data_IF_805535023516
#
_entry.id   IF_805535023516
#
_cell.length_a   1.000
_cell.length_b   1.000
_cell.length_c   1.000
_cell.angle_alpha   90.00
_cell.angle_beta   90.00
_cell.angle_gamma   90.00
#
_symmetry.space_group_name_H-M   'P 1'
#
loop_
_entity.id
_entity.type
_entity.pdbx_description
1 polymer ?
#
# COMPACT_ATOMS: atom_id res chain seq x y z
N UNK A 1 -2.75 -1.92 -12.32
CA UNK A 1 -1.26 -1.71 -12.89
C UNK A 1 -0.85 -1.01 -12.43
N UNK A 2 0.31 -1.22 -11.48
CA UNK A 2 0.99 -1.12 -10.57
C UNK A 2 2.29 -0.03 -11.33
N UNK A 3 2.22 1.12 -11.30
CA UNK A 3 3.59 1.95 -12.45
C UNK A 3 4.61 1.80 -10.97
N UNK A 4 5.86 1.00 -11.41
CA UNK A 4 7.08 1.00 -10.63
C UNK A 4 7.55 2.95 -11.17
N UNK A 5 7.59 3.25 -10.04
CA UNK A 5 7.94 4.68 -10.92
C UNK A 5 9.45 4.64 -10.66
N UNK A 6 10.03 4.98 -11.81
CA UNK A 6 11.60 4.60 -11.75
C UNK A 6 12.09 6.46 -11.31
N UNK A 7 12.80 6.79 -10.35
CA UNK A 7 13.09 8.00 -10.70
C UNK A 7 14.66 8.14 -11.11
N UNK A 8 14.62 7.60 -12.11
CA UNK A 8 15.82 8.38 -12.99
C UNK A 8 15.42 9.69 -14.06
N UNK A 9 15.90 10.29 -14.04
CA UNK A 9 15.59 11.36 -15.42
C UNK A 9 15.83 10.81 -16.68
N UNK A 10 14.82 10.48 -17.18
CA UNK A 10 14.40 9.90 -18.42
C UNK A 10 14.13 11.75 -19.76
N UNK A 11 15.00 12.06 -19.87
CA UNK A 11 15.57 13.12 -20.69
C UNK A 11 13.99 13.05 -22.15
N UNK A 12 13.57 11.88 -22.64
CA UNK A 12 12.65 11.35 -23.51
C UNK A 12 11.69 11.41 -23.43
N UNK A 13 10.64 11.71 -24.08
CA UNK A 13 9.29 11.82 -24.36
C UNK A 13 8.66 10.51 -24.07
N UNK A 14 7.91 9.80 -23.01
CA UNK A 14 7.45 8.32 -23.11
C UNK A 14 6.45 7.99 -24.31
N UNK A 15 6.44 7.24 -24.69
CA UNK A 15 5.85 6.88 -26.15
C UNK A 15 4.82 5.50 -25.62
N UNK A 16 3.76 5.20 -26.02
CA UNK A 16 2.96 4.29 -25.65
C UNK A 16 2.43 3.64 -27.27
N UNK A 17 2.98 2.49 -27.42
CA UNK A 17 2.60 1.75 -28.83
C UNK A 17 1.96 0.55 -28.51
N UNK A 18 0.81 0.38 -29.24
CA UNK A 18 0.27 -0.92 -29.08
C UNK A 18 1.03 -1.91 -30.08
N UNK A 19 1.31 -2.90 -29.70
CA UNK A 19 2.10 -3.77 -30.45
C UNK A 19 0.79 -4.56 -31.24
N UNK A 20 0.96 -5.33 -32.44
CA UNK A 20 0.01 -6.13 -32.99
C UNK A 20 -0.22 -7.57 -32.18
N UNK A 21 -1.64 -7.73 -32.44
CA UNK A 21 -2.71 -8.46 -31.38
C UNK A 21 -1.73 -9.67 -32.19
N UNK A 22 -1.67 -11.02 -31.62
CA UNK A 22 -0.42 -12.11 -31.42
C UNK A 22 -1.90 -13.46 -32.03
N UNK A 23 -2.43 -13.65 -32.70
CA UNK A 23 -3.37 -14.44 -33.07
C UNK A 23 -2.77 -16.00 -32.76
N UNK A 24 -2.28 -16.43 -32.13
CA UNK A 24 -1.72 -17.43 -31.72
C UNK A 24 -2.07 -17.81 -30.46
N UNK A 25 -1.99 -19.52 -30.04
CA UNK A 25 -2.58 -19.71 -28.74
C UNK A 25 -1.25 -19.51 -27.89
N UNK A 26 -1.58 -19.09 -27.19
CA UNK A 26 -0.70 -18.01 -26.15
C UNK A 26 0.65 -18.75 -24.68
N UNK A 27 -0.08 -20.31 -24.51
CA UNK A 27 0.49 -21.19 -24.08
C UNK A 27 1.48 -22.15 -25.29
N UNK A 28 1.82 -21.85 -26.57
CA UNK A 28 2.30 -22.81 -27.53
C UNK A 28 3.53 -22.11 -27.01
N UNK A 29 4.56 -23.39 -27.14
CA UNK A 29 6.31 -22.28 -27.14
C UNK A 29 7.13 -21.94 -28.20
N UNK A 30 6.48 -22.12 -29.10
CA UNK A 30 6.45 -21.68 -30.53
C UNK A 30 6.22 -20.14 -30.67
N UNK A 31 4.80 -19.71 -29.80
CA UNK A 31 4.32 -17.82 -30.03
C UNK A 31 5.06 -17.61 -29.17
N UNK A 32 5.65 -18.08 -27.41
CA UNK A 32 6.27 -17.11 -26.90
C UNK A 32 7.47 -17.17 -27.60
N UNK A 33 7.99 -18.08 -27.62
CA UNK A 33 9.03 -18.17 -28.58
C UNK A 33 9.71 -16.49 -30.13
N UNK A 34 8.75 -16.77 -30.83
CA UNK A 34 8.43 -16.01 -31.96
C UNK A 34 7.91 -14.75 -31.28
N UNK A 35 7.38 -14.41 -30.41
CA UNK A 35 7.42 -13.41 -29.80
C UNK A 35 8.00 -12.86 -29.21
N UNK A 36 8.96 -13.41 -28.81
CA UNK A 36 10.47 -12.97 -27.51
C UNK A 36 11.13 -12.23 -28.47
N UNK A 37 11.65 -13.17 -29.80
CA UNK A 37 12.98 -12.65 -30.67
C UNK A 37 11.84 -11.54 -31.63
N UNK A 38 10.25 -11.44 -32.10
CA UNK A 38 10.00 -9.55 -32.51
C UNK A 38 10.46 -8.86 -31.39
N UNK A 39 10.03 -8.92 -30.31
CA UNK A 39 10.23 -7.91 -29.22
C UNK A 39 11.88 -7.54 -29.60
N UNK A 40 12.42 -8.72 -29.30
CA UNK A 40 14.20 -8.57 -29.22
C UNK A 40 14.62 -7.57 -30.67
N UNK A 41 13.77 -7.77 -32.17
CA UNK A 41 14.67 -7.19 -33.28
C UNK A 41 13.98 -5.80 -33.08
N UNK A 42 12.49 -5.50 -32.26
CA UNK A 42 11.99 -4.47 -32.22
C UNK A 42 12.84 -3.72 -31.06
N UNK A 43 13.70 -3.81 -29.90
CA UNK A 43 14.37 -3.51 -29.28
C UNK A 43 15.54 -3.07 -29.83
N UNK A 44 16.03 -3.60 -30.98
CA UNK A 44 17.26 -3.77 -31.53
C UNK A 44 17.50 -2.37 -32.14
N UNK A 45 16.28 -2.14 -33.17
CA UNK A 45 16.10 -0.85 -33.99
C UNK A 45 16.00 0.46 -33.08
N UNK A 46 15.49 0.63 -31.92
CA UNK A 46 15.70 1.59 -30.77
C UNK A 46 16.99 1.36 -30.04
N UNK A 47 17.77 0.67 -29.78
CA UNK A 47 19.04 0.42 -28.83
C UNK A 47 18.62 0.52 -27.68
N UNK A 48 17.57 0.00 -27.31
CA UNK A 48 16.97 -0.56 -26.09
C UNK A 48 16.95 -1.88 -25.88
N UNK A 49 17.41 -2.50 -24.41
CA UNK A 49 16.86 -3.84 -23.70
C UNK A 49 15.54 -4.07 -23.30
N UNK A 50 14.70 -5.19 -24.15
CA UNK A 50 13.51 -5.50 -24.20
C UNK A 50 13.08 -5.85 -22.66
N UNK A 51 12.30 -5.41 -22.33
CA UNK A 51 11.64 -5.99 -21.02
C UNK A 51 9.82 -6.54 -21.25
N UNK A 52 9.86 -7.68 -21.14
CA UNK A 52 8.59 -8.40 -20.89
C UNK A 52 7.87 -8.47 -19.65
N UNK A 53 6.71 -8.87 -19.59
CA UNK A 53 5.90 -9.22 -18.42
C UNK A 53 4.74 -9.93 -18.89
N UNK A 54 4.85 -11.61 -18.12
CA UNK A 54 4.36 -12.22 -18.45
C UNK A 54 3.21 -13.27 -16.99
N UNK A 55 2.35 -13.21 -17.58
CA UNK A 55 1.35 -14.23 -16.02
C UNK A 55 2.21 -15.54 -15.90
N UNK A 56 2.51 -15.84 -14.37
CA UNK A 56 3.10 -16.53 -13.81
C UNK A 56 3.06 -18.32 -15.07
N UNK A 57 2.07 -18.53 -15.66
CA UNK A 57 2.54 -20.01 -16.24
C UNK A 57 3.53 -19.76 -17.54
N UNK A 58 3.37 -18.99 -18.02
CA UNK A 58 3.95 -18.11 -19.11
C UNK A 58 5.62 -17.55 -19.10
N UNK A 59 5.38 -16.77 -17.78
CA UNK A 59 6.51 -16.69 -17.72
C UNK A 59 7.79 -17.39 -16.86
N UNK A 60 7.33 -18.71 -16.17
CA UNK A 60 7.85 -20.07 -16.35
C UNK A 60 7.91 -20.82 -17.73
N UNK A 61 7.29 -20.92 -18.86
CA UNK A 61 7.69 -21.15 -20.15
C UNK A 61 8.96 -20.45 -20.95
N UNK A 62 8.55 -18.70 -20.67
CA UNK A 62 9.52 -17.74 -21.10
C UNK A 62 11.11 -17.66 -20.59
N UNK A 63 11.05 -18.28 -19.13
CA UNK A 63 12.22 -18.54 -18.23
C UNK A 63 13.07 -19.78 -19.24
N UNK A 64 12.38 -20.98 -19.13
CA UNK A 64 12.94 -22.26 -19.73
C UNK A 64 13.33 -21.86 -21.06
N UNK A 65 12.75 -20.76 -22.07
CA UNK A 65 13.35 -20.60 -23.21
C UNK A 65 14.33 -20.31 -23.43
N UNK A 66 14.23 -19.19 -22.21
CA UNK A 66 15.61 -18.15 -22.51
C UNK A 66 16.90 -19.44 -21.18
N UNK A 67 16.45 -19.78 -21.33
CA UNK A 67 17.91 -20.55 -20.04
C UNK A 67 18.41 -21.68 -21.15
N UNK A 68 17.66 -22.04 -21.80
CA UNK A 68 17.91 -23.42 -23.25
C UNK A 68 18.24 -22.89 -24.00
N UNK A 69 18.25 -21.06 -24.10
CA UNK A 69 19.14 -20.68 -25.50
C UNK A 69 20.46 -20.69 -25.45
N UNK A 70 21.34 -20.33 -26.36
CA UNK A 70 23.00 -20.50 -26.51
C UNK A 70 23.40 -19.10 -25.71
N UNK A 71 24.33 -19.07 -25.00
CA UNK A 71 24.30 -17.67 -24.44
C UNK A 71 25.04 -16.56 -25.71
N UNK A 72 24.31 -16.36 -26.35
CA UNK A 72 25.30 -15.15 -27.86
C UNK A 72 24.10 -15.28 -28.41
N UNK A 73 22.72 -15.46 -28.05
CA UNK A 73 21.11 -15.11 -28.33
C UNK A 73 20.72 -14.41 -27.75
N UNK A 74 20.49 -13.47 -28.94
CA UNK A 74 19.97 -12.10 -28.38
C UNK A 74 18.79 -12.60 -27.18
N UNK A 75 18.12 -13.66 -27.29
CA UNK A 75 16.98 -13.37 -25.77
C UNK A 75 17.76 -13.41 -24.87
N UNK A 76 19.05 -13.73 -24.44
CA UNK A 76 19.56 -13.39 -23.01
C UNK A 76 19.66 -12.18 -22.80
N UNK A 77 19.25 -10.70 -23.72
CA UNK A 77 19.49 -9.52 -23.59
C UNK A 77 18.11 -9.31 -22.46
N UNK A 78 16.67 -10.33 -23.13
CA UNK A 78 15.30 -9.65 -22.38
C UNK A 78 15.54 -9.93 -20.70
N UNK A 79 14.63 -8.84 -20.57
CA UNK A 79 14.29 -9.00 -18.90
C UNK A 79 13.57 -8.99 -18.62
N UNK A 80 12.86 -10.21 -18.42
CA UNK A 80 11.60 -11.01 -17.56
C UNK A 80 11.13 -10.94 -16.61
N UNK A 81 10.03 -10.14 -16.56
CA UNK A 81 9.01 -9.28 -15.30
C UNK A 81 7.89 -10.81 -15.03
N UNK A 82 7.77 -10.95 -14.06
CA UNK A 82 6.57 -11.55 -13.47
C UNK A 82 5.38 -10.71 -13.38
N UNK A 83 4.21 -10.62 -14.09
CA UNK A 83 3.09 -10.15 -14.35
C UNK A 83 2.11 -10.57 -12.82
N UNK A 84 2.23 -9.25 -12.13
CA UNK A 84 1.57 -9.15 -10.57
C UNK A 84 -0.24 -8.92 -10.54
N UNK A 85 -0.55 -9.04 -11.78
CA UNK A 85 -2.08 -8.29 -11.48
C UNK A 85 -3.04 -9.66 -11.09
N UNK A 86 -2.63 -11.20 -12.20
CA UNK A 86 -3.66 -12.27 -11.46
C UNK A 86 -3.24 -11.97 -9.92
N UNK A 87 -2.31 -12.13 -9.81
CA UNK A 87 -1.82 -12.59 -8.10
C UNK A 87 -2.33 -11.06 -7.08
N UNK A 88 -2.75 -10.03 -7.49
CA UNK A 88 -3.18 -8.94 -7.07
C UNK A 88 -4.66 -9.47 -6.65
N UNK A 89 -4.88 -9.57 -7.79
CA UNK A 89 -6.69 -9.92 -7.98
C UNK A 89 -6.93 -11.02 -7.03
N UNK A 90 -6.05 -12.59 -7.07
CA UNK A 90 -6.38 -13.49 -6.08
C UNK A 90 -5.71 -13.04 -4.96
N UNK A 91 -5.02 -12.43 -4.39
CA UNK A 91 -4.60 -12.28 -2.67
C UNK A 91 -5.97 -11.26 -2.25
N UNK A 92 -6.44 -10.55 -3.09
CA UNK A 92 -7.80 -9.53 -2.98
C UNK A 92 -9.29 -10.22 -2.42
N UNK A 93 -8.82 -10.87 -3.54
CA UNK A 93 -10.00 -12.46 -3.48
C UNK A 93 -10.04 -13.10 -2.09
N UNK A 94 -8.95 -13.40 -1.79
CA UNK A 94 -8.68 -14.78 -0.96
C UNK A 94 -8.91 -13.41 0.82
N UNK A 95 -8.40 -12.11 0.74
CA UNK A 95 -8.87 -11.52 2.08
C UNK A 95 -10.04 -11.63 2.08
N UNK A 96 -11.83 -11.41 1.32
CA UNK A 96 -12.72 -11.58 1.45
C UNK A 96 -13.36 -12.86 1.51
N UNK A 97 -12.90 -13.96 0.87
CA UNK A 97 -13.18 -14.72 1.46
C UNK A 97 -12.60 -15.46 2.72
N UNK A 98 -10.93 -15.28 3.05
CA UNK A 98 -11.29 -15.65 4.61
C UNK A 98 -12.22 -14.94 5.51
N UNK A 99 -11.88 -13.43 5.24
CA UNK A 99 -13.01 -12.36 6.14
C UNK A 99 -14.40 -12.33 5.93
N UNK A 100 -15.19 -13.91 4.94
CA UNK A 100 -16.54 -13.32 4.98
C UNK A 100 -16.97 -13.37 6.43
N UNK A 101 -17.66 -12.79 6.33
CA UNK A 101 -19.19 -12.70 7.87
C UNK A 101 -18.44 -12.17 8.92
N UNK A 102 -17.33 -11.49 8.55
CA UNK A 102 -16.25 -10.71 9.57
C UNK A 102 -17.30 -8.93 10.11
N UNK A 103 -18.30 -9.07 9.27
CA UNK A 103 -18.34 -7.27 9.12
C UNK A 103 -17.51 -6.40 8.32
N UNK A 104 -17.30 -7.30 7.72
CA UNK A 104 -15.83 -6.47 7.05
C UNK A 104 -16.86 -6.09 5.58
N UNK A 105 -17.20 -6.64 4.92
CA UNK A 105 -18.31 -6.35 3.48
C UNK A 105 -19.59 -5.34 4.33
N UNK A 106 -19.84 -5.05 5.04
CA UNK A 106 -20.56 -4.47 6.29
C UNK A 106 -19.95 -3.03 6.61
N UNK A 107 -18.99 -3.40 6.39
CA UNK A 107 -17.73 -1.91 6.72
C UNK A 107 -17.50 -1.26 5.57
N UNK A 108 -17.73 -2.22 4.70
CA UNK A 108 -16.77 -1.64 2.85
C UNK A 108 -18.41 -0.74 2.25
N UNK A 109 -19.67 -0.75 2.38
CA UNK A 109 -20.77 -0.94 2.24
C UNK A 109 -21.18 0.48 2.64
N UNK A 110 -20.39 1.22 3.85
CA UNK A 110 -20.99 2.36 4.49
C UNK A 110 -20.12 3.34 3.45
N UNK A 111 -19.03 3.05 2.64
CA UNK A 111 -18.76 3.93 1.60
C UNK A 111 -18.87 3.75 -0.06
N UNK A 112 -19.02 2.24 0.01
CA UNK A 112 -19.08 2.08 -1.41
C UNK A 112 -20.62 0.93 -1.45
N UNK A 113 -21.35 0.83 -3.38
CA UNK A 113 -22.44 -0.06 -3.51
C UNK A 113 -22.15 -1.29 -3.25
N UNK A 114 -23.07 -1.86 -2.52
CA UNK A 114 -23.66 -3.64 -2.36
C UNK A 114 -22.46 -3.98 -3.34
N UNK A 115 -22.88 -4.00 -4.39
CA UNK A 115 -22.59 -4.41 -6.06
C UNK A 115 -21.38 -4.28 -6.09
N UNK A 116 -20.69 -3.62 -5.65
CA UNK A 116 -19.07 -2.94 -6.15
C UNK A 116 -18.42 -3.58 -5.14
N UNK A 117 -18.92 -3.63 -3.55
CA UNK A 117 -17.93 -4.37 -2.80
C UNK A 117 -18.08 -6.33 -2.41
N UNK A 118 -19.00 -6.80 -3.63
CA UNK A 118 -19.03 -7.48 -3.75
C UNK A 118 -18.37 -8.40 -4.97
N UNK A 119 -17.88 -7.16 -5.92
CA UNK A 119 -16.31 -7.18 -6.44
C UNK A 119 -15.23 -7.06 -6.33
N UNK A 120 -15.34 -6.54 -5.11
CA UNK A 120 -14.22 -5.98 -4.51
C UNK A 120 -13.91 -7.66 -3.85
N UNK A 121 -14.75 -7.76 -2.91
CA UNK A 121 -14.16 -9.45 -2.01
C UNK A 121 -14.00 -10.64 -2.92
N UNK A 122 -14.45 -10.55 -4.25
CA UNK A 122 -13.77 -11.45 -5.46
C UNK A 122 -12.68 -10.93 -6.10
N UNK A 123 -11.53 -9.92 -5.70
CA UNK A 123 -10.84 -9.25 -5.86
C UNK A 123 -10.61 -8.83 -7.81
N UNK A 124 -11.65 -8.99 -7.94
CA UNK A 124 -12.31 -8.35 -9.86
C UNK A 124 -12.51 -6.83 -10.29
N UNK A 125 -12.49 -6.22 -8.70
CA UNK A 125 -12.47 -4.59 -8.86
C UNK A 125 -11.44 -4.19 -7.61
N UNK A 126 -10.17 -4.58 -8.37
CA UNK A 126 -8.47 -4.20 -7.68
C UNK A 126 -8.78 -2.84 -6.63
N UNK A 127 -8.36 -1.89 -7.64
CA UNK A 127 -8.35 -0.24 -7.44
C UNK A 127 -9.68 -0.12 -6.19
N UNK A 128 -10.85 -0.39 -6.57
CA UNK A 128 -11.79 -0.30 -5.46
C UNK A 128 -11.52 -1.12 -4.13
N UNK A 129 -10.95 -2.22 -4.14
CA UNK A 129 -10.48 -3.39 -3.04
C UNK A 129 -9.66 -2.42 -2.35
N UNK A 130 -8.18 -2.55 -3.32
CA UNK A 130 -6.68 -1.62 -2.63
C UNK A 130 -7.55 -0.35 -1.86
N UNK A 131 -8.11 0.25 -2.51
CA UNK A 131 -8.82 1.72 -1.51
C UNK A 131 -9.57 1.27 0.01
N UNK A 132 -10.58 0.60 -0.38
CA UNK A 132 -11.72 0.29 0.59
C UNK A 132 -10.69 -0.53 1.42
N UNK A 133 -9.59 -1.45 1.53
CA UNK A 133 -9.11 -1.89 2.55
C UNK A 133 -8.49 -0.62 3.20
N UNK A 134 -7.42 -0.10 2.51
CA UNK A 134 -6.84 1.17 2.68
C UNK A 134 -7.17 2.02 4.06
N UNK A 135 -8.52 2.35 3.29
CA UNK A 135 -10.01 3.38 4.32
C UNK A 135 -10.04 2.40 5.60
N UNK A 136 -10.21 1.07 5.45
CA UNK A 136 -10.38 0.57 7.08
C UNK A 136 -9.60 0.17 7.93
N UNK A 137 -8.58 0.11 7.44
CA UNK A 137 -6.99 0.03 8.00
C UNK A 137 -6.91 1.12 9.20
N UNK A 138 -7.00 2.14 8.21
CA UNK A 138 -7.06 3.52 8.92
C UNK A 138 -8.14 4.12 9.84
N UNK A 139 -9.07 3.94 9.16
CA UNK A 139 -10.42 3.97 10.23
C UNK A 139 -10.03 3.41 11.56
N UNK A 140 -9.44 1.53 11.08
CA UNK A 140 -9.60 1.17 12.74
C UNK A 140 -8.45 1.43 13.19
N UNK A 141 -7.33 1.58 13.12
CA UNK A 141 -6.24 2.21 13.39
C UNK A 141 -6.48 3.09 14.04
N UNK A 142 -7.11 4.39 13.65
CA UNK A 142 -7.25 5.73 14.13
C UNK A 142 -8.58 5.21 15.63
N UNK A 143 -9.39 4.49 15.41
CA UNK A 143 -10.09 3.84 16.35
C UNK A 143 -9.31 3.34 17.59
N UNK A 144 -9.11 2.70 17.46
CA UNK A 144 -7.76 1.44 17.94
C UNK A 144 -6.69 2.46 19.09
N UNK A 145 -6.04 3.59 18.17
CA UNK A 145 -5.25 4.70 19.20
C UNK A 145 -6.29 5.31 19.95
N UNK A 146 -7.33 6.24 19.31
CA UNK A 146 -8.10 6.52 20.43
C UNK A 146 -9.19 6.34 21.47
N UNK A 147 -8.91 4.80 21.50
CA UNK A 147 -9.47 4.51 22.35
C UNK A 147 -8.24 3.82 23.51
N UNK A 148 -7.11 3.66 23.39
CA UNK A 148 -5.79 3.36 23.89
C UNK A 148 -5.16 4.71 24.07
N UNK A 149 -5.11 6.01 23.83
CA UNK A 149 -4.50 7.01 23.96
C UNK A 149 -5.91 7.81 24.89
N UNK A 150 -7.13 7.25 24.91
CA UNK A 150 -8.13 8.05 25.27
C UNK A 150 -8.31 9.35 25.07
N UNK A 151 -7.77 9.55 23.48
CA UNK A 151 -8.19 10.58 23.15
C UNK A 151 -9.87 10.71 22.43
N UNK A 152 -10.58 11.60 22.94
CA UNK A 152 -11.61 12.23 22.44
C UNK A 152 -11.70 12.55 21.24
N UNK A 153 -12.12 11.17 19.88
CA UNK A 153 -12.01 11.19 18.87
C UNK A 153 -13.18 12.46 17.86
N UNK A 154 -12.53 13.79 17.93
CA UNK A 154 -13.15 14.87 17.46
C UNK A 154 -13.69 14.75 15.87
N UNK A 155 -13.35 13.42 15.66
CA UNK A 155 -13.96 13.66 14.36
C UNK A 155 -14.95 12.10 14.04
N UNK A 156 -15.38 11.67 15.41
CA UNK A 156 -16.36 10.56 15.06
C UNK A 156 -17.66 11.54 15.61
N UNK A 157 -17.55 12.92 16.35
CA UNK A 157 -18.97 13.81 16.49
C UNK A 157 -20.05 14.33 15.43
N UNK A 158 -19.62 14.15 13.80
CA UNK A 158 -20.38 14.39 12.90
C UNK A 158 -20.98 13.47 12.24
N UNK A 159 -22.15 12.90 13.07
CA UNK A 159 -23.50 12.45 12.55
C UNK A 159 -24.24 12.55 13.40
N UNK A 160 -24.56 12.88 14.69
CA UNK A 160 -25.73 13.44 15.47
C UNK A 160 -25.22 14.79 16.27
N UNK A 161 -25.73 15.70 15.82
CA UNK A 161 -25.83 17.16 16.06
C UNK A 161 -27.37 17.23 17.27
N UNK A 162 -27.07 16.79 18.37
CA UNK A 162 -27.44 17.43 19.65
C UNK A 162 -27.18 17.38 21.08
N UNK A 163 -27.05 18.34 21.75
CA UNK A 163 -26.39 18.02 23.20
C UNK A 163 -25.58 18.19 23.36
N UNK A 164 -24.22 19.36 23.15
CA UNK A 164 -23.36 19.99 23.97
C UNK A 164 -24.22 20.24 25.35
N UNK A 165 -24.00 19.72 26.13
CA UNK A 165 -23.51 20.12 27.86
C UNK A 165 -23.59 19.08 28.67
N UNK A 166 -22.89 19.65 29.49
CA UNK A 166 -21.97 18.80 30.86
C UNK A 166 -20.83 18.16 30.45
N UNK A 167 -20.24 18.58 30.36
CA UNK A 167 -18.11 18.58 31.17
C UNK A 167 -18.32 19.38 32.45
N UNK A 168 -18.69 18.89 33.37
CA UNK A 168 -17.85 18.91 34.91
C UNK A 168 -17.82 18.15 35.94
N UNK A 169 -17.21 17.75 36.40
CA UNK A 169 -16.43 16.70 37.29
C UNK A 169 -16.20 15.35 37.17
N UNK A 170 -14.94 15.31 36.85
CA UNK A 170 -14.78 13.95 38.16
C UNK A 170 -13.18 14.11 38.05
N UNK A 171 -12.38 14.46 39.16
CA UNK A 171 -10.94 14.73 39.64
C UNK A 171 -11.33 12.92 40.23
N UNK A 172 -9.97 12.13 40.33
CA UNK A 172 -8.44 12.08 40.01
C UNK A 172 -8.73 9.95 39.90
N UNK A 173 -7.62 9.90 39.27
CA UNK A 173 -6.12 9.65 39.85
C UNK A 173 -5.08 8.33 38.59
N UNK A 174 -5.04 8.95 37.61
CA UNK A 174 -4.03 8.38 36.62
C UNK A 174 -3.68 8.99 35.29
N UNK A 175 -4.82 9.74 35.03
CA UNK A 175 -5.10 10.96 33.72
C UNK A 175 -3.87 11.84 33.56
N UNK A 176 -2.62 12.02 34.74
CA UNK A 176 -1.74 12.98 34.36
C UNK A 176 -1.25 13.43 33.35
N UNK A 177 -0.58 11.82 32.54
CA UNK A 177 0.40 11.16 31.57
C UNK A 177 -0.13 11.85 30.31
N UNK A 178 -2.00 11.37 30.23
CA UNK A 178 -2.74 11.09 28.57
C UNK A 178 -2.67 12.71 28.31
N UNK A 179 -3.04 13.14 29.35
CA UNK A 179 -4.04 14.78 28.75
C UNK A 179 -2.40 15.40 28.32
N UNK A 180 -1.24 15.10 28.59
CA UNK A 180 -0.17 16.18 28.20
C UNK A 180 0.15 15.50 26.95
N UNK A 181 -0.36 14.22 26.41
CA UNK A 181 0.24 13.61 24.99
C UNK A 181 -0.58 14.45 23.88
N UNK A 182 -1.97 14.52 24.29
CA UNK A 182 -2.84 15.11 23.54
C UNK A 182 -2.76 16.60 23.45
N UNK A 183 -2.25 17.13 24.29
CA UNK A 183 -1.81 18.64 24.74
C UNK A 183 -0.85 18.33 23.53
N UNK A 184 0.10 17.70 24.00
CA UNK A 184 1.46 17.74 23.26
C UNK A 184 1.25 18.06 21.24
N UNK A 185 0.01 16.99 20.94
CA UNK A 185 -0.51 16.49 19.60
C UNK A 185 -1.14 17.95 19.32
N UNK A 186 -1.74 18.38 19.81
CA UNK A 186 -2.44 19.74 19.26
C UNK A 186 -1.63 20.96 19.40
N UNK A 187 -0.63 20.93 20.36
CA UNK A 187 0.57 21.74 19.96
C UNK A 187 1.46 21.87 18.60
N UNK A 188 1.24 20.49 18.57
CA UNK A 188 2.08 20.20 17.00
C UNK A 188 1.06 20.44 16.04
N UNK A 189 -0.23 19.89 16.06
CA UNK A 189 -0.93 20.44 14.49
C UNK A 189 -0.90 22.15 14.82
N UNK A 190 -1.12 22.88 15.46
CA UNK A 190 -0.89 24.08 15.36
C UNK A 190 0.28 24.65 14.73
N UNK A 191 1.36 24.20 14.93
CA UNK A 191 3.51 24.78 14.80
C UNK A 191 2.64 23.98 13.26
N UNK A 192 2.30 23.26 12.64
CA UNK A 192 2.49 22.39 11.25
C UNK A 192 1.32 23.24 10.70
N UNK A 193 0.42 23.83 10.87
CA UNK A 193 -0.34 25.18 10.25
C UNK A 193 0.19 26.61 10.06
N UNK A 194 0.94 26.83 11.17
CA UNK A 194 1.69 28.46 10.59
C UNK A 194 2.76 27.76 9.87
N UNK A 195 3.31 26.98 10.01
CA UNK A 195 4.72 26.67 8.64
C UNK A 195 4.00 26.39 7.50
N UNK A 196 2.76 25.65 7.39
CA UNK A 196 1.96 25.43 6.42
C UNK A 196 1.32 26.60 5.03
N UNK A 197 1.27 27.80 6.36
CA UNK A 197 0.86 29.49 5.82
C UNK A 197 2.34 30.32 5.67
N UNK A 198 3.38 29.51 5.83
CA UNK A 198 4.65 30.07 5.59
C UNK A 198 5.05 31.26 7.22
N UNK A 199 4.71 31.12 7.98
CA UNK A 199 4.39 32.32 9.50
C UNK A 199 5.78 31.58 10.26
N UNK A 200 6.47 30.43 9.92
CA UNK A 200 7.21 29.77 10.41
C UNK A 200 8.07 28.96 9.50
N UNK A 201 9.30 28.74 9.66
CA UNK A 201 10.41 28.15 9.08
C UNK A 201 10.64 26.42 9.35
N UNK A 202 10.31 25.37 8.47
CA UNK A 202 10.62 24.12 8.49
C UNK A 202 11.39 23.77 9.80
N UNK A 203 12.69 24.34 10.01
CA UNK A 203 13.60 24.61 10.80
C UNK A 203 13.33 24.28 12.18
N UNK A 204 12.00 25.21 12.48
CA UNK A 204 11.54 25.49 13.48
C UNK A 204 11.10 23.73 14.06
N UNK A 205 10.64 22.96 12.92
CA UNK A 205 10.11 21.85 13.25
C UNK A 205 10.72 20.54 14.09
N UNK A 206 12.64 20.62 13.40
CA UNK A 206 13.64 19.66 14.28
C UNK A 206 13.75 20.39 15.37
N UNK A 207 13.86 21.20 16.14
CA UNK A 207 14.04 21.75 17.26
C UNK A 207 12.90 21.96 17.95
N UNK A 208 11.83 21.31 17.80
CA UNK A 208 10.69 21.32 18.69
C UNK A 208 10.65 20.52 19.44
N UNK A 209 10.61 20.52 20.71
CA UNK A 209 10.82 19.45 22.13
C UNK A 209 9.73 19.00 22.33
N UNK A 210 8.33 19.09 21.42
CA UNK A 210 7.16 18.42 21.59
C UNK A 210 7.15 17.11 20.89
N UNK A 211 7.51 17.57 19.69
CA UNK A 211 7.81 16.67 18.44
C UNK A 211 8.60 15.88 18.70
N UNK A 212 10.12 15.84 19.88
CA UNK A 212 10.92 15.07 20.36
C UNK A 212 10.24 14.09 21.64
N UNK A 213 9.55 14.45 22.24
CA UNK A 213 8.44 14.05 23.18
C UNK A 213 7.57 12.96 22.89
N UNK A 214 7.01 13.29 21.48
CA UNK A 214 5.82 12.15 20.64
C UNK A 214 7.13 11.36 19.95
N UNK A 215 7.55 11.77 19.39
CA UNK A 215 8.81 10.77 18.84
C UNK A 215 9.15 9.44 19.78
N UNK A 216 9.52 10.05 20.93
CA UNK A 216 10.11 9.02 21.68
C UNK A 216 9.56 8.57 22.70
N UNK A 217 8.27 8.93 23.06
CA UNK A 217 7.07 8.19 23.20
C UNK A 217 6.41 6.88 22.38
N UNK A 218 6.26 7.41 21.04
CA UNK A 218 6.34 6.51 20.16
C UNK A 218 6.86 5.33 19.85
N UNK A 219 8.70 5.57 19.80
CA UNK A 219 10.03 4.30 20.44
C UNK A 219 9.65 3.50 21.13
N UNK A 220 8.79 4.01 22.31
CA UNK A 220 9.18 3.22 23.56
C UNK A 220 7.86 2.01 23.95
N UNK A 221 6.79 2.73 22.69
CA UNK A 221 5.46 1.84 22.70
C UNK A 221 6.45 0.83 21.44
N UNK A 222 6.70 1.16 20.26
CA UNK A 222 6.99 0.24 19.66
C UNK A 222 7.89 -0.40 20.41
N UNK A 223 9.00 -0.15 21.03
CA UNK A 223 9.68 -1.64 21.63
C UNK A 223 9.04 -2.76 22.54
N UNK A 224 8.22 -1.57 23.24
CA UNK A 224 7.27 -2.53 24.46
C UNK A 224 6.30 -3.84 23.82
N UNK A 225 5.64 -2.94 22.44
CA UNK A 225 4.50 -4.10 21.73
C UNK A 225 4.87 -4.45 20.29
N UNK A 226 5.70 -3.79 20.07
CA UNK A 226 5.93 -4.51 18.40
C UNK A 226 7.38 -5.05 18.03
N UNK A 227 8.18 -5.08 18.75
CA UNK A 227 9.72 -5.38 19.06
C UNK A 227 9.40 -6.91 19.64
N UNK A 228 8.37 -7.08 20.46
CA UNK A 228 8.54 -8.25 21.02
C UNK A 228 8.94 -9.75 20.43
N UNK A 229 9.86 -10.26 20.35
CA UNK A 229 10.01 -11.77 19.40
C UNK A 229 8.84 -12.67 19.95
N UNK A 230 7.77 -13.42 18.57
CA UNK A 230 7.16 -14.08 18.74
C UNK A 230 7.72 -15.31 19.64
N UNK A 231 6.99 -16.03 20.60
CA UNK A 231 7.38 -17.12 21.27
C UNK A 231 7.05 -17.96 20.07
N UNK A 232 8.39 -19.33 20.57
CA UNK A 232 8.84 -20.13 19.30
C UNK A 232 7.61 -20.88 18.63
N UNK A 233 6.14 -20.70 19.34
CA UNK A 233 5.37 -21.76 18.77
C UNK A 233 4.09 -21.16 18.16
N UNK A 234 4.13 -19.89 17.62
CA UNK A 234 3.43 -19.32 16.80
C UNK A 234 3.44 -18.29 15.85
N UNK A 235 4.66 -19.10 14.71
CA UNK A 235 5.24 -18.78 13.36
C UNK A 235 4.06 -18.65 12.42
N UNK A 236 3.17 -17.41 12.32
CA UNK A 236 2.69 -16.80 10.96
C UNK A 236 3.38 -16.07 10.57
N UNK A 237 4.14 -16.15 9.59
CA UNK A 237 5.09 -15.00 8.50
C UNK A 237 4.23 -14.30 7.65
N UNK A 238 3.80 -13.26 8.15
CA UNK A 238 2.78 -12.37 7.18
C UNK A 238 4.24 -11.10 6.64
N UNK A 239 4.32 -11.41 6.09
CA UNK A 239 5.85 -10.23 4.74
C UNK A 239 4.26 -9.05 4.26
N UNK A 240 4.67 -8.21 5.18
CA UNK A 240 4.18 -6.94 4.78
C UNK A 240 5.62 -6.23 4.29
N UNK A 241 5.15 -5.56 2.89
CA UNK A 241 5.90 -4.75 2.24
C UNK A 241 5.40 -3.13 2.67
N UNK A 242 5.95 -2.38 3.81
CA UNK A 242 6.03 -1.22 3.27
C UNK A 242 6.69 -0.56 2.95
N UNK A 243 5.34 0.29 1.89
CA UNK A 243 5.85 1.46 1.19
C UNK A 243 6.56 2.55 2.28
N UNK A 244 7.85 2.93 1.99
CA UNK A 244 8.73 4.19 2.09
C UNK A 244 8.71 4.98 0.92
N UNK A 245 8.03 6.01 0.85
CA UNK A 245 7.82 7.17 0.30
C UNK A 245 9.25 7.81 0.49
N UNK A 246 10.17 7.46 -0.54
CA UNK A 246 11.06 8.91 -0.72
C UNK A 246 11.45 8.83 -2.22
#
# INVERSE_FOLDING_TARGET
MCNLVQDGAYPGKSTIVFLPMIDLEPGNLSCIFSTMKFVCNEAFKYRANPMLTFDQPLYWKALTIIDNEPKDSDLKSIVLRLGGFHLEMSFLGSIGNIMSGSGLAELMETVYAPNAVTHMFTGKAVARAVRGHFLIYNALTSLLLCEHFHVSSTVLKDHDTENVEHLSSLEDSEIHNENTFIQDLNKLSYIFDEILERHLPVDTLDQNEVLRKIRDSISTFRKSHIDRKPDSSTMVSIYGYGGLAA
#
